data_IF_787295004093
#
_entry.id   IF_787295004093
#
_cell.length_a   1.000
_cell.length_b   1.000
_cell.length_c   1.000
_cell.angle_alpha   90.00
_cell.angle_beta   90.00
_cell.angle_gamma   90.00
#
_symmetry.space_group_name_H-M   'P 1'
#
loop_
_entity.id
_entity.type
_entity.pdbx_description
1 polymer ?
#
# COMPACT_ATOMS: atom_id res chain seq x y z
N UNK A 1 -8.07 9.86 22.54
CA UNK A 1 -8.08 8.89 21.64
C UNK A 1 -7.27 7.40 22.35
N UNK A 2 -7.49 6.42 22.72
CA UNK A 2 -7.04 5.13 23.50
C UNK A 2 -5.86 4.71 22.33
N UNK A 3 -4.16 4.37 22.30
CA UNK A 3 -3.35 4.30 21.69
C UNK A 3 -3.86 2.86 21.04
N UNK A 4 -4.46 2.07 22.18
CA UNK A 4 -4.31 0.70 21.75
C UNK A 4 -5.64 0.54 20.81
N UNK A 5 -6.34 1.14 20.62
CA UNK A 5 -7.23 0.95 19.41
C UNK A 5 -6.23 1.32 18.10
N UNK A 6 -5.93 2.60 18.35
CA UNK A 6 -4.93 2.77 16.93
C UNK A 6 -3.94 1.25 16.24
N UNK A 7 -3.10 0.54 17.32
CA UNK A 7 -2.90 -0.36 17.16
C UNK A 7 -3.63 -1.80 16.89
N UNK A 8 -4.66 -1.71 17.25
CA UNK A 8 -6.26 -2.80 16.80
C UNK A 8 -6.44 -2.53 15.62
N UNK A 9 -6.50 -1.17 15.31
CA UNK A 9 -6.87 -0.85 13.76
C UNK A 9 -5.72 -0.76 12.79
N UNK A 10 -4.26 -0.96 13.31
CA UNK A 10 -3.22 -0.78 11.74
C UNK A 10 -2.94 0.49 11.60
N UNK A 11 -3.48 1.54 12.36
CA UNK A 11 -3.29 2.94 11.73
C UNK A 11 -2.72 3.62 13.08
N UNK A 12 -1.36 3.49 13.15
CA UNK A 12 -0.62 4.80 13.90
C UNK A 12 -0.64 5.61 13.25
N UNK A 13 -0.82 7.11 13.72
CA UNK A 13 -0.05 8.37 13.40
C UNK A 13 0.92 8.37 13.35
N UNK A 14 1.73 8.74 11.98
CA UNK A 14 2.92 9.68 12.04
C UNK A 14 3.04 10.95 12.64
N UNK A 15 4.30 11.52 13.08
CA UNK A 15 4.38 12.68 13.43
C UNK A 15 4.21 14.10 12.52
N UNK A 16 4.00 13.12 11.32
CA UNK A 16 3.47 14.36 10.08
C UNK A 16 1.52 14.67 10.18
N UNK A 17 1.30 13.70 10.87
CA UNK A 17 -0.19 13.79 11.13
C UNK A 17 -0.88 12.36 10.38
N UNK A 18 -0.17 11.79 9.38
CA UNK A 18 -0.90 10.60 8.23
C UNK A 18 -0.68 9.42 8.61
N UNK A 19 -1.66 9.29 7.98
CA UNK A 19 -2.00 7.36 8.53
C UNK A 19 -1.50 6.64 7.50
N UNK A 20 -0.45 5.61 7.78
CA UNK A 20 0.38 5.17 7.11
C UNK A 20 -0.48 3.78 6.69
N UNK A 21 -0.86 3.18 5.37
CA UNK A 21 -1.79 1.66 5.45
C UNK A 21 -1.22 1.15 3.52
N UNK A 22 -1.33 0.23 3.67
CA UNK A 22 -1.15 -0.29 2.24
C UNK A 22 -1.55 0.59 1.03
N UNK A 23 -2.73 0.92 1.16
CA UNK A 23 -3.52 2.25 -0.08
C UNK A 23 -3.25 3.21 -0.09
N UNK A 24 -2.85 4.12 1.39
CA UNK A 24 -1.81 5.62 1.24
C UNK A 24 -0.91 5.52 0.94
N UNK A 25 0.04 4.23 1.31
CA UNK A 25 1.63 4.02 0.35
C UNK A 25 1.51 3.98 -0.71
N UNK A 26 0.87 2.96 -1.28
CA UNK A 26 0.64 2.89 -2.88
C UNK A 26 -0.36 3.73 -3.82
N UNK A 27 -0.85 4.82 -2.97
CA UNK A 27 -1.13 5.97 -3.59
C UNK A 27 0.31 6.70 -3.83
N UNK A 28 1.35 6.75 -3.13
CA UNK A 28 2.57 7.62 -3.55
C UNK A 28 3.33 6.88 -4.86
N UNK A 29 3.10 7.78 -5.74
CA UNK A 29 4.19 6.99 -7.24
C UNK A 29 4.90 6.21 -7.18
N UNK A 30 5.96 7.03 -6.66
CA UNK A 30 7.15 6.45 -6.41
C UNK A 30 7.29 4.74 -5.55
N UNK A 31 6.23 4.57 -4.44
CA UNK A 31 6.15 3.55 -3.90
C UNK A 31 5.70 2.40 -4.71
N UNK A 32 4.49 3.31 -5.15
CA UNK A 32 3.54 2.10 -6.51
C UNK A 32 4.92 1.51 -7.45
N UNK A 33 5.84 2.54 -8.38
CA UNK A 33 6.22 2.43 -9.32
C UNK A 33 7.58 1.22 -8.82
N UNK A 34 8.03 1.36 -7.75
CA UNK A 34 8.98 0.74 -6.87
C UNK A 34 8.47 -0.81 -6.90
N UNK A 35 7.43 -0.71 -6.31
CA UNK A 35 6.62 -2.35 -5.86
C UNK A 35 6.17 -2.99 -6.96
N UNK A 36 5.09 -2.54 -7.94
CA UNK A 36 5.52 -2.80 -9.44
C UNK A 36 6.76 -3.27 -10.20
N UNK A 37 7.57 -2.80 -10.11
CA UNK A 37 8.38 -3.49 -10.81
C UNK A 37 9.87 -4.25 -10.04
N UNK A 38 9.52 -4.29 -9.00
CA UNK A 38 10.46 -5.34 -8.55
C UNK A 38 9.53 -6.77 -8.29
N UNK A 39 8.04 -6.23 -8.09
CA UNK A 39 7.35 -7.52 -8.16
C UNK A 39 6.86 -8.09 -9.19
N UNK A 40 6.70 -7.63 -10.04
CA UNK A 40 6.78 -8.06 -12.04
C UNK A 40 8.31 -8.51 -12.55
N UNK A 41 9.07 -8.02 -12.32
CA UNK A 41 10.03 -8.31 -12.61
C UNK A 41 10.76 -9.74 -12.02
N UNK A 42 10.25 -9.75 -10.53
CA UNK A 42 11.01 -11.31 -10.10
C UNK A 42 9.59 -12.33 -10.07
N UNK A 43 8.66 -11.83 -10.50
CA UNK A 43 7.26 -12.58 -10.96
C UNK A 43 7.55 -13.49 -12.24
N UNK A 44 8.09 -12.65 -12.93
CA UNK A 44 7.99 -13.01 -14.82
C UNK A 44 9.46 -14.06 -15.10
N UNK A 45 10.35 -14.58 -13.78
CA UNK A 45 11.52 -15.39 -13.93
C UNK A 45 10.44 -16.69 -13.36
N UNK A 46 10.77 -17.43 -14.17
CA UNK A 46 9.79 -19.00 -14.28
C UNK A 46 10.29 -19.66 -12.68
N UNK A 47 9.82 -20.58 -12.01
CA UNK A 47 10.18 -20.69 -10.94
C UNK A 47 9.99 -22.36 -11.28
N UNK A 48 11.09 -22.90 -11.37
CA UNK A 48 11.67 -24.25 -12.43
C UNK A 48 11.69 -25.73 -10.86
N UNK A 49 11.46 -26.82 -11.00
CA UNK A 49 11.50 -27.84 -10.36
C UNK A 49 12.83 -28.48 -11.08
N UNK A 50 13.74 -28.88 -10.19
CA UNK A 50 14.62 -29.66 -10.83
C UNK A 50 14.97 -30.93 -9.75
N UNK A 51 15.30 -31.94 -10.96
CA UNK A 51 15.80 -33.46 -10.50
C UNK A 51 17.59 -33.38 -10.66
N UNK A 52 18.63 -33.25 -9.61
CA UNK A 52 19.29 -33.95 -9.20
C UNK A 52 19.76 -35.07 -9.84
N UNK A 53 20.98 -35.50 -10.73
CA UNK A 53 21.31 -37.02 -10.68
C UNK A 53 23.01 -36.80 -10.90
N UNK A 54 23.33 -37.60 -10.07
CA UNK A 54 25.06 -37.29 -9.77
C UNK A 54 25.47 -36.12 -10.61
N UNK A 55 25.41 -35.18 -9.78
CA UNK A 55 25.39 -33.64 -9.58
C UNK A 55 24.96 -33.04 -10.95
N UNK A 56 24.58 -33.72 -12.07
CA UNK A 56 23.73 -32.76 -13.04
C UNK A 56 22.29 -32.77 -12.97
N UNK A 57 21.71 -31.30 -13.25
CA UNK A 57 20.30 -30.89 -12.99
C UNK A 57 19.44 -30.70 -14.21
N UNK A 58 18.80 -31.71 -14.18
CA UNK A 58 17.34 -31.40 -15.42
C UNK A 58 16.62 -31.21 -14.98
N UNK A 59 15.57 -29.87 -15.47
CA UNK A 59 14.00 -29.94 -15.45
C UNK A 59 12.86 -30.81 -15.21
N UNK A 60 11.94 -30.69 -14.00
CA UNK A 60 11.55 -31.73 -13.50
C UNK A 60 10.06 -31.65 -13.88
N UNK A 61 9.92 -31.89 -15.35
CA UNK A 61 8.45 -30.76 -15.83
C UNK A 61 7.33 -32.44 -15.63
N UNK A 62 7.85 -33.20 -15.08
CA UNK A 62 7.10 -34.27 -15.07
C UNK A 62 6.21 -34.26 -13.56
N UNK A 63 7.48 -33.60 -12.83
CA UNK A 63 6.80 -33.48 -10.70
C UNK A 63 5.63 -32.87 -11.04
N UNK A 64 4.94 -32.70 -9.85
CA UNK A 64 3.22 -32.92 -9.97
C UNK A 64 3.41 -31.24 -9.36
N UNK A 65 4.65 -30.86 -8.37
CA UNK A 65 4.68 -28.98 -8.26
C UNK A 65 5.24 -28.72 -9.53
N UNK A 66 5.89 -29.02 -10.89
CA UNK A 66 6.09 -28.07 -11.67
C UNK A 66 5.04 -27.30 -11.97
N UNK A 67 4.02 -28.22 -12.42
CA UNK A 67 2.71 -27.15 -12.80
C UNK A 67 1.94 -26.27 -11.99
N UNK A 68 2.09 -26.79 -10.69
CA UNK A 68 1.44 -25.88 -9.52
C UNK A 68 2.46 -24.36 -9.26
N UNK A 69 4.29 -24.85 -9.62
CA UNK A 69 4.95 -23.32 -9.28
C UNK A 69 5.21 -22.75 -10.46
N UNK A 70 4.78 -23.56 -12.06
CA UNK A 70 6.04 -22.56 -13.07
C UNK A 70 4.61 -22.29 -13.74
N UNK A 71 3.38 -23.21 -13.85
CA UNK A 71 2.18 -22.71 -14.49
C UNK A 71 1.41 -22.21 -14.14
N UNK A 72 0.16 -22.65 -13.22
CA UNK A 72 -0.77 -22.22 -12.69
C UNK A 72 -0.74 -22.97 -11.11
N UNK A 73 -0.74 -21.89 -10.07
CA UNK A 73 -0.86 -22.35 -8.54
C UNK A 73 -2.78 -22.97 -8.41
N UNK A 74 -3.17 -22.44 -8.92
CA UNK A 74 -4.74 -22.40 -9.04
C UNK A 74 -5.71 -22.30 -10.41
N UNK A 75 -6.97 -22.93 -10.50
CA UNK A 75 -7.72 -22.43 -11.12
C UNK A 75 -8.02 -21.07 -11.61
N UNK A 76 -7.77 -20.03 -10.66
CA UNK A 76 -8.14 -18.29 -11.28
C UNK A 76 -7.13 -17.70 -11.59
N UNK A 77 -5.42 -18.27 -11.26
CA UNK A 77 -4.36 -17.45 -11.48
C UNK A 77 -3.52 -17.93 -11.96
N UNK A 78 -2.63 -17.35 -13.29
CA UNK A 78 -1.34 -17.64 -13.93
C UNK A 78 -0.21 -17.79 -12.72
N UNK A 79 0.94 -18.36 -13.10
CA UNK A 79 1.67 -18.36 -11.57
C UNK A 79 2.42 -17.10 -12.00
N UNK A 80 2.80 -16.24 -12.81
CA UNK A 80 2.73 -14.55 -12.97
C UNK A 80 2.22 -14.16 -12.03
N UNK A 81 0.73 -14.27 -11.87
CA UNK A 81 -0.24 -13.38 -11.18
C UNK A 81 0.06 -13.39 -9.68
N UNK A 82 0.21 -14.93 -9.34
CA UNK A 82 -0.01 -15.38 -8.29
C UNK A 82 1.58 -14.85 -7.51
N UNK A 83 2.91 -15.22 -8.23
CA UNK A 83 4.19 -14.65 -7.60
C UNK A 83 4.45 -13.38 -7.31
N UNK A 84 3.00 -12.12 -8.54
CA UNK A 84 3.73 -10.66 -8.59
C UNK A 84 2.96 -10.62 -6.87
N UNK A 85 2.15 -11.25 -6.62
CA UNK A 85 1.23 -10.89 -5.67
C UNK A 85 1.98 -11.25 -4.14
N UNK A 86 2.17 -12.51 -4.81
CA UNK A 86 3.87 -12.92 -3.51
C UNK A 86 4.25 -11.89 -3.20
N UNK A 87 5.12 -11.43 -4.33
CA UNK A 87 6.03 -10.60 -3.99
C UNK A 87 5.98 -9.40 -3.88
N UNK A 88 4.77 -8.82 -3.99
CA UNK A 88 4.44 -7.12 -3.40
C UNK A 88 3.93 -7.59 -2.06
N UNK A 89 3.29 -8.72 -1.50
CA UNK A 89 3.00 -8.90 -0.31
C UNK A 89 4.01 -9.00 0.72
N UNK A 90 5.62 -9.32 0.21
CA UNK A 90 6.64 -9.69 0.47
C UNK A 90 7.06 -8.26 0.66
N UNK A 91 7.35 -7.53 0.18
CA UNK A 91 7.86 -6.15 -0.15
C UNK A 91 7.12 -5.03 0.86
N UNK A 92 5.76 -4.97 0.83
CA UNK A 92 4.99 -4.41 1.60
C UNK A 92 4.91 -5.02 3.16
N UNK A 93 4.74 -6.04 3.43
CA UNK A 93 3.91 -6.79 4.97
C UNK A 93 5.10 -7.63 5.10
N UNK A 94 6.22 -7.68 4.31
CA UNK A 94 7.37 -8.95 4.72
C UNK A 94 7.03 -10.40 5.05
N UNK A 95 5.40 -10.47 4.48
CA UNK A 95 5.44 -11.67 4.40
C UNK A 95 4.37 -11.92 3.62
N UNK A 96 4.63 -13.25 2.68
CA UNK A 96 3.07 -14.02 2.01
C UNK A 96 2.56 -15.04 2.59
N UNK A 97 1.45 -15.32 2.12
CA UNK A 97 0.37 -16.42 2.70
C UNK A 97 -0.68 -16.99 1.85
N UNK A 98 -0.29 -18.43 1.47
CA UNK A 98 -1.13 -18.98 0.91
C UNK A 98 -2.02 -20.62 1.12
N UNK A 99 -2.84 -20.84 0.90
CA UNK A 99 -3.60 -22.40 1.07
C UNK A 99 -2.55 -23.34 0.61
N UNK A 100 -2.49 -24.43 1.40
CA UNK A 100 -2.02 -25.64 0.44
C UNK A 100 -2.74 -26.38 0.15
N UNK A 101 -3.31 -26.46 -1.22
CA UNK A 101 -4.52 -27.78 -1.05
C UNK A 101 -3.96 -28.79 -1.07
N UNK A 102 -4.46 -30.20 -0.66
CA UNK A 102 -3.58 -31.44 -1.02
C UNK A 102 -4.99 -31.99 -1.29
N UNK A 103 -4.71 -33.76 -1.71
CA UNK A 103 -5.58 -34.53 -2.57
C UNK A 103 -5.71 -35.62 -0.63
N UNK A 104 -6.68 -36.58 -0.98
CA UNK A 104 -6.97 -37.44 0.18
C UNK A 104 -5.39 -37.99 0.45
N UNK A 105 -4.28 -38.64 -0.63
CA UNK A 105 -3.19 -39.13 -0.46
C UNK A 105 -2.07 -38.23 0.42
N UNK A 106 -2.28 -36.98 0.67
CA UNK A 106 -1.49 -35.85 1.14
C UNK A 106 -0.89 -34.87 -0.15
N UNK A 107 -1.09 -35.59 -1.25
CA UNK A 107 0.13 -34.88 -2.58
C UNK A 107 -0.60 -33.54 -2.44
N UNK A 108 -0.04 -32.23 -2.76
CA UNK A 108 -0.26 -31.33 -3.17
C UNK A 108 -0.83 -31.16 -4.36
N UNK A 109 -1.87 -30.97 -4.86
CA UNK A 109 -2.57 -30.15 -6.05
C UNK A 109 -2.84 -29.12 -6.33
N UNK A 110 -2.67 -27.83 -5.64
CA UNK A 110 -2.95 -26.50 -5.97
C UNK A 110 -1.94 -25.87 -4.88
N UNK A 111 -1.86 -24.47 -4.90
CA UNK A 111 -2.34 -23.27 -4.00
C UNK A 111 -3.33 -22.59 -4.16
N UNK A 112 -3.81 -22.06 -2.99
CA UNK A 112 -5.37 -21.07 -2.92
C UNK A 112 -4.74 -20.28 -3.05
N UNK A 113 -5.74 -19.17 -3.68
CA UNK A 113 -5.40 -17.62 -3.61
C UNK A 113 -4.81 -17.09 -2.52
N UNK A 114 -3.85 -15.92 -3.09
CA UNK A 114 -2.61 -15.89 -2.01
C UNK A 114 -3.84 -14.77 -0.96
N UNK A 115 -3.29 -14.92 0.60
CA UNK A 115 -4.09 -14.00 1.40
C UNK A 115 -3.23 -12.89 1.60
N UNK A 116 -4.42 -12.00 2.04
CA UNK A 116 -3.62 -10.57 1.99
C UNK A 116 -3.27 -10.70 3.51
N UNK A 117 -1.91 -10.12 3.57
CA UNK A 117 -0.76 -10.97 5.31
C UNK A 117 -2.07 -9.89 6.25
N UNK A 118 -2.38 -8.58 6.04
CA UNK A 118 -2.82 -7.83 7.06
C UNK A 118 -4.44 -8.73 7.62
N UNK A 119 -4.62 -9.79 6.82
CA UNK A 119 -5.89 -10.32 7.35
C UNK A 119 -5.55 -11.73 8.20
N UNK A 120 -4.58 -12.23 8.66
CA UNK A 120 -3.22 -12.97 8.58
C UNK A 120 -2.88 -13.02 9.94
N UNK A 121 -3.09 -13.71 11.08
CA UNK A 121 -2.90 -13.77 12.29
C UNK A 121 -2.04 -14.86 12.60
N UNK A 122 -1.33 -14.48 12.80
CA UNK A 122 -0.09 -15.68 13.08
C UNK A 122 0.19 -16.00 14.56
N UNK A 123 0.03 -17.04 15.00
CA UNK A 123 0.33 -17.42 16.98
C UNK A 123 1.23 -18.78 17.13
N UNK A 124 2.00 -18.65 17.92
CA UNK A 124 2.66 -19.69 18.59
C UNK A 124 2.06 -20.38 19.37
N UNK A 125 1.94 -22.02 19.50
CA UNK A 125 1.16 -22.87 19.86
C UNK A 125 2.20 -23.21 21.55
N UNK A 126 1.57 -23.63 22.36
CA UNK A 126 2.60 -23.95 23.88
C UNK A 126 3.49 -25.34 22.92
N UNK A 127 2.86 -26.55 22.41
CA UNK A 127 3.61 -27.46 21.41
C UNK A 127 4.77 -26.68 20.47
N UNK A 128 5.20 -25.22 20.31
CA UNK A 128 5.94 -24.62 19.95
C UNK A 128 5.33 -24.65 17.96
N UNK A 129 4.35 -25.19 17.62
CA UNK A 129 3.68 -25.37 16.29
C UNK A 129 3.38 -23.87 15.73
N UNK A 130 3.28 -23.47 15.08
CA UNK A 130 2.63 -22.50 14.39
C UNK A 130 1.33 -22.41 13.89
N UNK A 131 0.21 -21.34 14.30
CA UNK A 131 -1.36 -21.59 13.66
C UNK A 131 -1.38 -20.36 13.08
N UNK A 132 -2.26 -20.51 12.02
CA UNK A 132 -2.57 -19.12 11.14
C UNK A 132 -4.09 -19.37 11.24
N UNK A 133 -4.58 -18.30 11.63
CA UNK A 133 -5.48 -17.40 11.40
C UNK A 133 -6.57 -16.55 10.40
N UNK A 134 -7.45 -16.61 9.52
CA UNK A 134 -7.44 -15.76 8.93
C UNK A 134 -9.63 -15.61 8.56
N UNK A 135 -10.22 -14.82 7.72
CA UNK A 135 -11.50 -14.64 7.42
C UNK A 135 -11.48 -14.93 5.94
N UNK A 136 -12.44 -16.06 5.48
CA UNK A 136 -12.24 -16.34 4.32
C UNK A 136 -14.08 -15.84 4.26
N UNK A 137 -14.62 -15.03 3.39
CA UNK A 137 -16.21 -15.53 2.83
C UNK A 137 -16.75 -14.99 4.30
N UNK A 138 -16.46 -14.46 5.33
CA UNK A 138 -17.18 -14.79 6.34
C UNK A 138 -17.03 -15.54 7.26
N UNK A 139 -16.13 -16.21 6.94
CA UNK A 139 -15.44 -17.73 7.85
C UNK A 139 -14.67 -17.63 8.58
N UNK A 140 -14.38 -17.91 9.68
CA UNK A 140 -12.81 -18.18 10.85
C UNK A 140 -12.57 -19.40 10.25
N UNK A 141 -10.98 -19.17 9.76
CA UNK A 141 -10.33 -20.54 9.18
C UNK A 141 -9.15 -20.48 10.55
N UNK A 142 -8.83 -21.44 10.69
CA UNK A 142 -7.70 -22.25 11.76
C UNK A 142 -7.20 -22.71 11.14
N UNK A 143 -5.84 -23.11 10.90
CA UNK A 143 -4.67 -23.58 9.55
C UNK A 143 -3.58 -23.73 10.68
N UNK A 144 -3.07 -25.18 10.47
CA UNK A 144 -1.56 -25.56 10.78
C UNK A 144 -0.46 -25.32 9.56
N UNK A 145 1.07 -25.46 10.37
CA UNK A 145 2.02 -25.23 9.39
C UNK A 145 1.78 -25.94 7.59
N UNK A 146 1.24 -27.27 7.72
CA UNK A 146 1.00 -28.08 7.18
C UNK A 146 0.30 -27.60 5.45
N UNK A 147 -0.61 -26.57 5.90
CA UNK A 147 -1.76 -26.33 5.11
C UNK A 147 -1.65 -24.76 4.90
N UNK A 148 -0.74 -24.08 5.46
CA UNK A 148 -0.46 -22.73 4.87
C UNK A 148 1.31 -22.90 4.18
N UNK A 149 1.54 -22.27 3.65
CA UNK A 149 2.60 -21.77 2.16
C UNK A 149 2.85 -20.08 2.88
N UNK A 150 3.40 -20.21 4.20
CA UNK A 150 4.17 -18.67 4.58
C UNK A 150 5.46 -18.30 4.29
N UNK A 151 5.70 -17.54 2.77
CA UNK A 151 6.84 -17.29 2.65
C UNK A 151 7.06 -15.81 3.63
N UNK A 152 8.46 -16.00 3.89
CA UNK A 152 8.50 -14.89 5.23
C UNK A 152 10.00 -13.79 4.35
N UNK A 153 9.91 -12.65 4.30
CA UNK A 153 10.67 -11.81 4.45
C UNK A 153 12.26 -11.62 4.99
N UNK A 154 12.81 -10.51 4.56
CA UNK A 154 13.82 -10.02 5.55
C UNK A 154 13.38 -9.72 6.68
N UNK A 155 14.10 -9.85 8.09
CA UNK A 155 14.34 -9.20 9.27
C UNK A 155 12.98 -10.07 9.87
N UNK A 156 12.31 -9.65 10.97
CA UNK A 156 11.30 -9.98 11.39
C UNK A 156 12.13 -11.10 12.62
N UNK A 157 11.15 -12.55 12.82
CA UNK A 157 11.21 -13.07 14.05
C UNK A 157 10.25 -14.71 13.51
N UNK A 158 10.50 -15.88 13.88
CA UNK A 158 9.80 -16.52 13.60
C UNK A 158 8.32 -16.81 13.31
N UNK A 159 7.45 -15.58 14.13
CA UNK A 159 6.18 -15.56 13.58
C UNK A 159 5.73 -15.04 12.05
N UNK A 160 6.81 -13.97 11.83
CA UNK A 160 6.75 -13.23 10.77
C UNK A 160 8.12 -12.24 10.26
N UNK A 161 8.13 -11.99 8.74
CA UNK A 161 9.00 -11.38 8.62
C UNK A 161 9.18 -9.64 8.82
N UNK A 162 9.41 -8.23 9.05
CA UNK A 162 9.09 -6.95 8.98
C UNK A 162 8.29 -6.65 8.11
N UNK A 163 7.54 -6.00 8.62
CA UNK A 163 6.61 -5.01 7.13
C UNK A 163 7.79 -3.86 6.91
N UNK A 164 7.70 -3.59 5.79
CA UNK A 164 8.57 -2.37 5.09
C UNK A 164 7.39 -0.94 5.52
N UNK A 165 6.15 -0.99 5.42
CA UNK A 165 5.38 -0.18 6.28
C UNK A 165 5.47 0.34 7.26
N UNK A 166 5.79 -0.93 8.68
CA UNK A 166 5.91 -0.48 9.55
C UNK A 166 7.34 0.20 9.66
N UNK A 167 8.31 -0.19 9.18
CA UNK A 167 9.76 0.19 9.25
C UNK A 167 9.77 1.28 8.56
N UNK A 168 9.18 1.75 7.39
CA UNK A 168 9.45 3.20 6.47
C UNK A 168 8.09 4.24 6.93
N UNK A 169 7.43 3.77 7.79
CA UNK A 169 6.06 4.40 8.17
C UNK A 169 6.51 5.91 8.06
N UNK A 170 7.39 6.66 9.13
CA UNK A 170 7.98 8.09 9.51
C UNK A 170 7.94 8.31 7.99
N UNK A 171 8.69 8.20 6.83
CA UNK A 171 9.54 8.22 5.68
C UNK A 171 7.80 8.29 5.18
N UNK A 172 7.36 7.72 4.34
CA UNK A 172 6.00 7.36 4.18
C UNK A 172 4.82 8.53 4.23
N UNK A 173 4.73 8.67 5.81
CA UNK A 173 3.69 10.08 5.85
C UNK A 173 4.45 11.15 5.96
N UNK A 174 5.40 11.47 6.42
CA UNK A 174 6.09 12.81 5.54
C UNK A 174 5.79 12.96 4.24
N UNK A 175 6.32 11.98 3.51
CA UNK A 175 5.89 11.73 1.62
C UNK A 175 4.83 12.47 1.65
N UNK A 176 3.12 11.61 2.09
CA UNK A 176 2.22 12.01 1.55
C UNK A 176 1.56 13.35 2.28
N UNK A 177 2.12 14.05 3.38
CA UNK A 177 1.78 15.19 4.35
C UNK A 177 2.36 16.24 2.96
N UNK A 178 3.57 15.73 2.18
CA UNK A 178 4.36 16.60 1.15
C UNK A 178 3.48 16.94 0.09
N UNK A 179 2.94 15.76 -0.40
CA UNK A 179 2.14 15.29 -1.85
C UNK A 179 1.09 16.27 -1.20
N UNK A 180 0.17 16.20 -0.04
CA UNK A 180 -1.13 16.71 0.25
C UNK A 180 -0.93 18.40 0.77
N UNK A 181 0.22 19.23 1.29
CA UNK A 181 0.73 20.34 1.05
C UNK A 181 0.69 21.10 -0.22
N UNK A 182 1.25 20.28 -1.24
CA UNK A 182 1.66 20.97 -1.96
C UNK A 182 0.57 20.68 -3.22
N UNK A 183 -0.63 19.57 -2.89
CA UNK A 183 -1.68 20.05 -3.61
C UNK A 183 -3.04 21.20 -3.16
N UNK A 184 -2.96 21.19 -1.46
CA UNK A 184 -3.58 22.12 -1.50
C UNK A 184 -2.99 23.72 -1.59
N UNK A 185 -1.78 23.60 -1.76
CA UNK A 185 -1.02 25.13 -2.16
C UNK A 185 -1.45 25.14 -3.53
N UNK A 186 -1.47 24.07 -4.72
CA UNK A 186 -1.82 24.66 -6.32
C UNK A 186 -3.50 24.66 -5.94
N UNK A 187 -3.94 24.32 -5.45
CA UNK A 187 -5.54 23.94 -4.99
C UNK A 187 -6.12 25.18 -4.65
N UNK A 188 -5.76 26.01 -3.92
CA UNK A 188 -5.94 27.04 -3.07
C UNK A 188 -5.44 28.30 -3.65
N UNK A 189 -4.57 28.14 -4.98
CA UNK A 189 -4.09 29.46 -5.40
C UNK A 189 -2.80 29.96 -4.22
N UNK A 190 -1.63 30.18 -5.10
CA UNK A 190 -0.06 29.74 -4.41
C UNK A 190 -0.16 31.38 -3.24
N UNK A 191 0.06 31.36 -2.05
CA UNK A 191 0.78 32.56 -1.05
C UNK A 191 -0.30 33.77 -1.36
N UNK A 192 -0.96 34.40 -0.49
CA UNK A 192 -1.15 35.71 -0.97
C UNK A 192 -0.26 36.58 -0.87
N UNK A 193 -0.23 37.00 -2.12
CA UNK A 193 1.03 37.50 -3.20
C UNK A 193 1.08 38.63 -2.95
N UNK A 194 -0.49 39.29 -1.97
CA UNK A 194 -0.24 40.40 -1.56
C UNK A 194 -1.51 40.75 -0.25
N UNK A 195 -1.77 42.37 -0.16
CA UNK A 195 -2.74 42.70 0.68
C UNK A 195 -3.77 43.46 -0.40
N UNK A 196 -4.81 43.20 -0.21
CA UNK A 196 -5.74 44.24 -1.19
C UNK A 196 -6.37 45.22 0.19
N UNK A 197 -6.23 46.08 0.16
CA UNK A 197 -6.52 47.83 0.55
C UNK A 197 -7.41 48.06 0.24
N UNK A 198 -8.98 48.34 0.99
CA UNK A 198 -10.11 49.62 0.35
C UNK A 198 -10.27 50.68 1.31
N UNK A 199 -9.94 51.80 1.09
CA UNK A 199 -10.32 53.02 1.47
C UNK A 199 -11.37 53.10 2.30
N UNK A 200 -12.49 52.64 2.11
CA UNK A 200 -13.68 52.07 2.86
C UNK A 200 -14.02 51.12 3.81
N UNK A 201 -14.74 51.60 4.64
CA UNK A 201 -15.26 50.22 5.23
C UNK A 201 -16.21 49.35 4.75
N UNK A 202 -15.92 48.43 4.11
CA UNK A 202 -16.73 47.10 3.97
C UNK A 202 -17.82 46.22 4.70
N UNK A 203 -19.09 46.78 4.64
CA UNK A 203 -19.49 45.78 5.36
C UNK A 203 -19.38 44.28 5.23
N UNK A 204 -19.75 43.74 6.09
CA UNK A 204 -19.97 41.73 6.30
C UNK A 204 -20.11 40.89 4.87
N UNK A 205 -21.51 41.42 4.55
CA UNK A 205 -22.17 40.98 3.28
C UNK A 205 -20.80 41.73 1.90
N UNK A 206 -20.69 42.75 2.22
CA UNK A 206 -19.33 43.23 0.79
C UNK A 206 -18.49 42.40 1.08
N UNK A 207 -17.69 42.44 2.72
CA UNK A 207 -16.65 41.67 2.29
C UNK A 207 -16.86 39.83 2.03
N UNK A 208 -17.63 38.97 2.17
CA UNK A 208 -18.19 37.85 1.48
C UNK A 208 -18.27 37.83 0.13
N UNK A 209 -18.73 38.70 -0.35
CA UNK A 209 -19.34 39.17 -1.59
C UNK A 209 -17.77 39.02 -2.40
N UNK A 210 -17.08 40.03 -1.81
CA UNK A 210 -15.43 39.76 -2.44
C UNK A 210 -14.51 38.75 -2.32
N UNK A 211 -14.40 38.15 -0.83
CA UNK A 211 -13.84 36.83 -0.52
C UNK A 211 -14.52 35.89 -1.75
N UNK A 212 -15.89 35.29 -1.91
CA UNK A 212 -16.31 34.64 -2.69
C UNK A 212 -15.93 35.29 -4.41
N UNK A 213 -15.68 35.97 -5.00
CA UNK A 213 -14.97 36.26 -6.23
C UNK A 213 -13.82 36.33 -6.28
N UNK A 214 -13.40 36.26 -5.20
CA UNK A 214 -11.64 36.27 -5.21
C UNK A 214 -11.14 34.88 -5.27
N UNK A 215 -11.87 33.63 -4.79
CA UNK A 215 -12.21 32.28 -4.28
C UNK A 215 -12.06 31.88 -6.02
N UNK A 216 -13.50 32.61 -6.68
CA UNK A 216 -14.00 31.85 -7.75
C UNK A 216 -13.05 32.29 -9.05
N UNK A 217 -12.43 33.34 -9.11
CA UNK A 217 -11.62 34.23 -10.54
C UNK A 217 -10.56 33.78 -10.14
N UNK A 218 -9.81 33.82 -8.92
CA UNK A 218 -7.92 33.69 -8.74
C UNK A 218 -7.65 32.51 -8.19
N UNK A 219 -8.54 31.64 -7.37
CA UNK A 219 -8.21 30.52 -6.54
C UNK A 219 -7.75 29.78 -7.83
N UNK A 220 -6.68 28.27 -7.15
CA UNK A 220 -6.35 27.05 -8.05
C UNK A 220 -5.50 27.40 -9.31
N UNK A 221 -4.69 26.36 -10.07
CA UNK A 221 -3.30 26.68 -10.55
C UNK A 221 -4.22 27.49 -12.16
N UNK A 222 -5.14 27.04 -12.46
CA UNK A 222 -5.84 27.07 -13.86
C UNK A 222 -5.88 28.99 -13.85
N UNK A 223 -6.22 29.73 -12.82
CA UNK A 223 -6.47 31.07 -12.32
C UNK A 223 -4.56 31.70 -12.17
N UNK A 224 -3.68 30.51 -11.94
CA UNK A 224 -2.28 31.92 -11.62
C UNK A 224 -1.93 32.63 -12.95
N UNK A 225 -1.37 33.89 -12.65
CA UNK A 225 -1.14 34.77 -13.41
C UNK A 225 -2.27 35.60 -13.96
N UNK A 226 -3.16 35.66 -14.18
CA UNK A 226 -4.27 36.51 -13.80
C UNK A 226 -4.58 37.68 -13.68
N UNK A 227 -4.22 38.84 -14.27
CA UNK A 227 -4.29 39.98 -14.43
C UNK A 227 -6.00 40.67 -13.09
N UNK A 228 -5.35 41.62 -12.50
CA UNK A 228 -6.40 41.38 -11.23
C UNK A 228 -6.81 42.97 -11.99
N UNK A 229 -7.96 43.30 -11.79
CA UNK A 229 -9.06 45.02 -12.16
C UNK A 229 -9.14 45.41 -10.54
N UNK A 230 -8.82 46.62 -10.76
CA UNK A 230 -9.02 47.03 -9.03
C UNK A 230 -9.50 48.34 -9.39
N UNK A 231 -10.74 48.51 -8.76
CA UNK A 231 -11.56 49.71 -8.98
C UNK A 231 -11.99 50.25 -7.67
N UNK A 232 -12.34 51.57 -7.55
CA UNK A 232 -12.73 52.47 -6.41
C UNK A 232 -12.17 52.27 -5.33
N UNK A 233 -10.56 52.66 -5.44
CA UNK A 233 -9.57 52.95 -4.37
C UNK A 233 -9.31 51.90 -3.91
N UNK A 234 -9.70 50.61 -4.39
CA UNK A 234 -8.45 49.63 -3.96
C UNK A 234 -6.79 49.58 -4.52
N UNK A 235 -6.32 49.19 -3.48
CA UNK A 235 -4.77 49.06 -3.83
C UNK A 235 -4.19 48.00 -3.39
N UNK A 236 -3.11 47.75 -4.03
CA UNK A 236 -2.95 45.87 -4.05
C UNK A 236 -1.30 45.79 -3.24
N UNK A 237 -1.07 45.64 -2.13
CA UNK A 237 0.18 45.91 -1.61
C UNK A 237 0.88 44.63 -1.71
N UNK A 238 2.01 43.80 -2.30
CA UNK A 238 2.77 43.03 -2.33
C UNK A 238 3.45 42.63 -1.18
N UNK A 239 3.49 41.51 -0.84
CA UNK A 239 3.93 40.97 0.64
C UNK A 239 5.47 40.30 0.16
#
# INVERSE_FOLDING_TARGET
TDPRLYRALGSVPTSSGETVNTASVLGLAAAWACVNLLAGTIASLPLMVYRTRGGARTAASDHPLYRILHDSPNADQTALDFWEFVCASLELHGNAYAEVVRARNGRIIALGVPITPELVTVRRLETGALEYEWVDQGRRIIAGQDRVLHIRGFGGNPLGGLSTLSAGRQSFGLAQAIERASGDTFRNGVRPSGLLKTADTLTIDQRKQAEELLQEKFAGAINAGRPMLLDRGMDWVQL
#
